data_IF_780546709735
#
_entry.id   IF_780546709735
#
_cell.length_a   1.000
_cell.length_b   1.000
_cell.length_c   1.000
_cell.angle_alpha   90.00
_cell.angle_beta   90.00
_cell.angle_gamma   90.00
#
_symmetry.space_group_name_H-M   'P 1'
#
loop_
_entity.id
_entity.type
_entity.pdbx_description
1 polymer ?
#
# COMPACT_ATOMS: atom_id res chain seq x y z
N UNK A 1 2.38 11.72 34.42
CA UNK A 1 2.16 11.65 33.15
C UNK A 1 3.85 11.97 32.43
N UNK A 2 4.41 11.45 31.45
CA UNK A 2 6.08 11.11 31.90
C UNK A 2 6.02 12.43 30.33
N UNK A 3 6.81 13.64 30.98
CA UNK A 3 6.99 14.76 30.40
C UNK A 3 8.65 14.76 29.36
N UNK A 4 9.05 13.82 29.66
CA UNK A 4 10.17 13.07 29.16
C UNK A 4 9.57 12.43 27.61
N UNK A 5 8.77 11.64 28.15
CA UNK A 5 7.76 11.25 26.20
C UNK A 5 7.13 12.20 25.73
N UNK A 6 6.56 13.61 26.11
CA UNK A 6 6.50 14.59 25.39
C UNK A 6 7.28 15.19 25.18
N UNK A 7 8.38 15.32 25.76
CA UNK A 7 10.02 16.39 25.09
C UNK A 7 9.80 15.02 23.78
N UNK A 8 10.68 13.93 23.96
CA UNK A 8 10.88 13.44 22.53
C UNK A 8 10.05 13.40 21.72
N UNK A 9 8.57 13.25 21.63
CA UNK A 9 7.66 13.68 20.47
C UNK A 9 8.04 14.71 20.22
N UNK A 10 7.71 15.82 21.00
CA UNK A 10 8.20 17.30 20.26
C UNK A 10 9.37 17.53 19.26
N UNK A 11 10.63 16.51 20.12
CA UNK A 11 11.74 17.14 19.28
C UNK A 11 11.83 16.17 17.90
N UNK A 12 11.12 15.27 18.03
CA UNK A 12 10.86 13.96 16.78
C UNK A 12 10.41 14.69 16.14
N UNK A 13 8.96 15.59 16.29
CA UNK A 13 8.05 16.49 15.12
C UNK A 13 8.99 17.36 14.83
N UNK A 14 9.72 18.00 15.44
CA UNK A 14 10.66 19.24 14.99
C UNK A 14 11.87 18.95 14.27
N UNK A 15 12.33 17.65 14.35
CA UNK A 15 13.13 17.12 13.15
C UNK A 15 12.46 16.69 11.81
N UNK A 16 11.61 16.33 12.36
CA UNK A 16 10.94 15.86 11.15
C UNK A 16 10.61 16.79 10.02
N UNK A 17 10.14 17.62 10.69
CA UNK A 17 9.74 19.18 9.81
C UNK A 17 10.74 20.56 9.64
N UNK A 18 11.72 20.37 10.55
CA UNK A 18 13.37 20.42 9.99
C UNK A 18 13.97 19.88 8.13
N UNK A 19 13.46 18.84 8.37
CA UNK A 19 14.62 17.70 7.81
C UNK A 19 13.28 18.39 6.17
N UNK A 20 12.27 18.10 6.70
CA UNK A 20 11.01 18.16 5.59
C UNK A 20 11.20 19.52 5.09
N UNK A 21 11.78 20.90 5.84
CA UNK A 21 11.98 21.82 5.09
C UNK A 21 13.16 22.46 4.36
N UNK A 22 13.74 21.24 4.88
CA UNK A 22 15.62 21.27 4.37
C UNK A 22 15.46 20.72 2.93
N UNK A 23 14.55 19.76 2.34
CA UNK A 23 14.15 18.91 1.13
C UNK A 23 13.28 20.10 0.77
N UNK A 24 12.56 20.87 0.97
CA UNK A 24 11.69 21.55 0.39
C UNK A 24 12.32 22.97 0.19
N UNK A 25 13.74 23.05 0.21
CA UNK A 25 14.56 23.98 -0.01
C UNK A 25 14.36 24.27 -1.68
N UNK A 26 13.97 25.56 -2.36
CA UNK A 26 13.91 25.66 -3.43
C UNK A 26 14.99 24.91 -4.73
N UNK A 27 16.00 25.12 -4.14
CA UNK A 27 17.37 24.10 -4.74
C UNK A 27 17.51 22.61 -4.97
N UNK A 28 17.00 22.10 -4.35
CA UNK A 28 17.22 20.78 -3.66
C UNK A 28 16.11 19.66 -5.19
N UNK A 29 15.29 20.57 -5.44
CA UNK A 29 13.91 19.60 -6.31
C UNK A 29 14.65 19.79 -8.17
N UNK A 30 15.42 18.04 -8.14
CA UNK A 30 16.18 18.48 -9.37
C UNK A 30 15.40 17.55 -10.27
N UNK A 31 15.00 18.53 -11.40
CA UNK A 31 14.10 17.57 -12.09
C UNK A 31 14.91 16.67 -12.60
N UNK A 32 15.64 15.16 -13.27
CA UNK A 32 16.41 15.31 -14.37
C UNK A 32 15.37 14.31 -15.25
N UNK A 33 15.00 15.36 -16.53
CA UNK A 33 14.60 14.19 -17.40
C UNK A 33 15.69 13.34 -18.36
N UNK A 34 15.20 12.30 -17.82
CA UNK A 34 15.72 11.30 -19.44
C UNK A 34 14.18 10.89 -20.13
N UNK A 35 14.14 11.92 -21.20
CA UNK A 35 13.01 11.06 -22.41
C UNK A 35 12.66 9.61 -22.02
N UNK A 36 12.22 9.39 -21.87
CA UNK A 36 11.65 7.67 -21.84
C UNK A 36 11.18 8.19 -24.29
N UNK A 37 11.69 7.68 -24.49
CA UNK A 37 11.55 7.79 -26.23
C UNK A 37 10.00 7.40 -27.00
N UNK A 38 9.53 6.95 -25.76
CA UNK A 38 8.21 6.20 -26.30
C UNK A 38 7.01 6.94 -26.26
N UNK A 39 7.20 8.31 -26.01
CA UNK A 39 5.84 9.22 -26.35
C UNK A 39 6.33 10.29 -26.95
N UNK A 40 6.69 10.17 -28.44
CA UNK A 40 6.63 11.47 -29.51
C UNK A 40 5.74 11.12 -30.69
N UNK A 41 4.31 11.29 -30.13
CA UNK A 41 3.49 11.55 -31.28
C UNK A 41 3.56 12.79 -32.10
N UNK A 42 4.13 12.87 -33.36
CA UNK A 42 3.92 13.91 -34.18
C UNK A 42 3.19 15.52 -34.08
N UNK A 43 4.10 16.39 -33.82
CA UNK A 43 3.46 17.91 -34.08
C UNK A 43 4.56 18.31 -34.59
N UNK A 44 4.45 18.89 -36.29
CA UNK A 44 5.15 18.83 -37.02
C UNK A 44 5.23 20.75 -36.65
N UNK A 45 6.23 21.41 -36.76
CA UNK A 45 6.24 22.69 -37.31
C UNK A 45 6.85 23.52 -38.54
N UNK A 46 6.15 23.65 -39.55
CA UNK A 46 6.43 23.93 -40.69
C UNK A 46 6.63 26.26 -40.69
N UNK A 47 7.52 26.66 -40.31
CA UNK A 47 8.51 27.84 -40.37
C UNK A 47 7.34 29.18 -40.65
N UNK A 48 8.26 29.85 -39.91
CA UNK A 48 8.73 31.30 -40.26
C UNK A 48 9.57 32.00 -39.17
N UNK A 49 10.77 32.67 -39.20
CA UNK A 49 11.26 33.44 -40.28
C UNK A 49 11.92 34.77 -39.75
N UNK A 50 13.26 34.53 -39.12
CA UNK A 50 13.60 36.06 -38.72
C UNK A 50 13.37 37.03 -38.70
N UNK A 51 13.96 37.74 -37.42
CA UNK A 51 14.88 38.80 -37.89
C UNK A 51 15.62 39.91 -36.45
N UNK A 52 16.46 40.13 -36.88
CA UNK A 52 18.31 40.47 -36.01
C UNK A 52 18.03 41.60 -35.70
N UNK A 53 18.96 42.01 -34.85
CA UNK A 53 19.98 43.11 -34.04
C UNK A 53 20.31 43.09 -32.89
N UNK A 54 21.64 44.03 -32.92
CA UNK A 54 22.52 43.91 -32.15
C UNK A 54 22.56 45.14 -30.80
N UNK A 55 23.42 45.18 -29.99
CA UNK A 55 24.06 45.31 -29.02
C UNK A 55 23.78 47.02 -28.55
N UNK A 56 23.61 47.51 -27.28
CA UNK A 56 24.51 47.63 -26.25
C UNK A 56 24.61 47.31 -24.76
N UNK A 57 25.10 47.32 -23.63
CA UNK A 57 25.03 46.76 -22.73
C UNK A 57 24.90 48.12 -21.69
N UNK A 58 23.81 48.22 -20.29
CA UNK A 58 24.48 48.60 -19.23
C UNK A 58 22.99 48.53 -18.01
N UNK A 59 23.25 47.95 -16.62
CA UNK A 59 22.81 48.46 -15.66
C UNK A 59 22.20 47.48 -14.72
N UNK A 60 22.25 46.40 -14.21
CA UNK A 60 21.82 46.83 -12.67
C UNK A 60 20.47 46.84 -11.98
N UNK A 61 19.53 45.61 -12.03
CA UNK A 61 19.24 45.78 -10.60
C UNK A 61 18.69 44.26 -10.62
N UNK A 62 19.13 43.30 -9.30
CA UNK A 62 18.85 42.37 -9.46
C UNK A 62 17.20 41.53 -9.05
N UNK A 63 16.95 41.08 -9.74
CA UNK A 63 15.40 39.57 -9.52
C UNK A 63 14.22 40.80 -8.82
N UNK A 64 13.41 41.29 -9.69
CA UNK A 64 11.69 40.76 -9.55
C UNK A 64 11.23 39.24 -9.65
N UNK A 65 11.59 38.75 -8.43
CA UNK A 65 10.53 36.88 -8.80
C UNK A 65 9.52 37.18 -8.96
N UNK A 66 9.26 37.28 -10.53
CA UNK A 66 7.76 36.57 -10.94
C UNK A 66 7.92 35.43 -10.18
N UNK A 67 6.48 35.37 -9.50
CA UNK A 67 6.51 34.07 -8.47
C UNK A 67 4.79 33.45 -9.77
N UNK A 68 5.55 32.98 -10.31
CA UNK A 68 4.78 32.16 -11.31
C UNK A 68 3.54 31.25 -10.41
N UNK A 69 2.47 32.09 -10.36
CA UNK A 69 1.18 31.24 -9.65
C UNK A 69 1.12 29.77 -9.97
N UNK A 70 1.27 29.25 -10.97
CA UNK A 70 1.18 28.04 -11.78
C UNK A 70 2.19 27.08 -10.56
N UNK A 71 3.28 27.09 -10.47
CA UNK A 71 4.63 27.01 -9.79
C UNK A 71 4.04 27.64 -8.29
N UNK A 72 3.73 27.88 -7.79
CA UNK A 72 3.13 27.70 -6.13
C UNK A 72 2.01 27.08 -6.07
N UNK A 73 0.68 27.24 -6.57
CA UNK A 73 -0.18 26.19 -6.75
C UNK A 73 0.47 24.92 -6.66
N UNK A 74 0.98 24.06 -7.62
CA UNK A 74 1.77 22.81 -7.63
C UNK A 74 2.74 22.40 -6.43
N UNK A 75 3.64 23.42 -5.88
CA UNK A 75 4.74 23.09 -4.60
C UNK A 75 3.48 23.17 -3.20
N UNK A 76 2.26 23.70 -3.31
CA UNK A 76 1.48 23.92 -2.60
C UNK A 76 0.74 21.94 -2.15
N UNK A 77 0.43 22.05 -3.47
CA UNK A 77 -0.37 20.67 -3.69
C UNK A 77 0.62 19.12 -3.47
N UNK A 78 2.08 19.41 -3.67
CA UNK A 78 3.12 18.53 -3.58
C UNK A 78 3.38 18.44 -1.66
N UNK A 79 3.30 19.54 -0.78
CA UNK A 79 3.56 19.45 0.60
C UNK A 79 2.23 18.82 1.05
N UNK A 80 1.00 19.50 0.25
CA UNK A 80 -0.29 18.95 1.21
C UNK A 80 -0.21 16.80 0.61
N UNK A 81 0.51 16.76 -0.90
CA UNK A 81 0.47 15.38 -0.90
C UNK A 81 1.34 14.54 0.16
N UNK A 82 2.30 15.22 0.07
CA UNK A 82 3.36 14.58 1.20
C UNK A 82 3.36 14.48 2.52
N UNK A 83 2.53 15.63 3.02
CA UNK A 83 1.83 15.53 4.58
C UNK A 83 1.06 14.17 4.50
N UNK A 84 -0.20 14.14 3.79
CA UNK A 84 -1.01 13.09 3.82
C UNK A 84 -0.56 11.64 3.69
N UNK A 85 0.50 11.75 2.72
CA UNK A 85 1.54 10.20 3.00
C UNK A 85 1.95 9.91 3.86
N UNK A 86 2.79 10.62 4.68
CA UNK A 86 3.34 10.88 6.24
C UNK A 86 1.67 10.44 6.82
N UNK A 87 0.31 11.34 6.95
CA UNK A 87 -0.03 10.52 7.61
C UNK A 87 -0.96 9.30 7.77
N UNK A 88 -1.22 9.01 6.06
CA UNK A 88 -1.33 7.22 5.89
C UNK A 88 -0.18 6.38 6.22
N UNK A 89 1.16 6.61 6.43
CA UNK A 89 1.89 5.79 7.02
C UNK A 89 2.18 5.45 8.09
N UNK A 90 1.59 7.08 8.99
CA UNK A 90 1.25 6.59 10.61
C UNK A 90 0.09 5.97 11.21
N UNK A 91 -1.43 6.36 10.50
CA UNK A 91 -2.16 4.77 10.11
C UNK A 91 -2.22 3.97 9.99
N UNK A 92 -1.36 3.70 9.03
CA UNK A 92 -1.07 2.05 8.32
C UNK A 92 0.09 1.43 9.52
N UNK A 93 1.01 2.43 10.63
CA UNK A 93 1.34 2.10 11.30
C UNK A 93 0.32 1.29 12.57
N UNK A 94 -0.15 2.28 13.39
CA UNK A 94 -1.69 1.81 14.16
C UNK A 94 -2.18 0.43 13.45
N UNK A 95 -2.24 0.62 12.56
CA UNK A 95 -3.20 -0.39 12.19
C UNK A 95 -2.48 -1.71 11.93
N UNK A 96 -1.10 -1.64 11.82
CA UNK A 96 -0.31 -3.06 12.04
C UNK A 96 -0.32 -3.80 13.41
N UNK A 97 -0.28 -2.65 14.66
CA UNK A 97 -0.02 -2.73 16.08
C UNK A 97 -0.98 -3.62 16.18
N UNK A 98 -2.90 -3.18 15.93
CA UNK A 98 -3.93 -3.27 16.15
C UNK A 98 -4.19 -4.75 15.61
N UNK A 99 -3.36 -4.93 14.45
CA UNK A 99 -3.91 -6.32 14.09
C UNK A 99 -3.07 -7.03 14.82
N UNK A 100 -1.68 -7.17 15.13
CA UNK A 100 -1.16 -7.79 15.58
C UNK A 100 -1.26 -8.29 17.20
N UNK A 101 -1.85 -7.70 17.41
CA UNK A 101 -2.61 -7.63 19.05
C UNK A 101 -3.86 -8.65 19.05
N UNK A 102 -4.89 -8.37 17.46
CA UNK A 102 -5.92 -8.96 17.39
C UNK A 102 -5.46 -10.40 17.30
N UNK A 103 -4.38 -10.80 16.20
CA UNK A 103 -3.45 -12.26 16.44
C UNK A 103 -3.67 -13.02 17.59
N UNK A 104 -2.67 -12.31 18.13
CA UNK A 104 -2.36 -12.64 19.91
C UNK A 104 -3.92 -13.18 20.22
N UNK A 105 -4.58 -12.40 20.62
CA UNK A 105 -5.41 -12.63 21.58
C UNK A 105 -6.92 -13.92 20.22
N UNK A 106 -6.57 -13.67 19.35
CA UNK A 106 -7.30 -14.86 18.54
C UNK A 106 -6.45 -16.24 18.43
N UNK A 107 -5.38 -16.00 18.80
CA UNK A 107 -4.46 -17.25 19.07
C UNK A 107 -4.11 -18.21 20.56
N UNK A 108 -4.45 -16.92 21.12
CA UNK A 108 -4.97 -17.50 22.68
C UNK A 108 -6.34 -18.04 22.73
N UNK A 109 -7.46 -17.39 22.39
CA UNK A 109 -8.85 -17.53 22.01
C UNK A 109 -8.74 -19.54 21.74
N UNK A 110 -7.91 -19.37 20.18
CA UNK A 110 -7.97 -20.75 19.64
C UNK A 110 -7.30 -22.03 20.40
N UNK A 111 -6.61 -21.55 21.73
CA UNK A 111 -5.86 -22.58 22.11
C UNK A 111 -6.86 -22.35 23.54
N UNK A 112 -7.31 -22.06 23.90
CA UNK A 112 -8.64 -22.21 24.78
C UNK A 112 -9.67 -23.32 24.20
N UNK A 113 -10.27 -22.95 23.15
CA UNK A 113 -11.04 -23.46 22.18
C UNK A 113 -10.93 -25.35 22.67
N UNK A 114 -10.15 -25.93 22.03
CA UNK A 114 -10.36 -27.32 22.42
C UNK A 114 -10.83 -27.60 24.14
N UNK A 115 -9.76 -27.43 25.08
CA UNK A 115 -10.32 -27.90 26.29
C UNK A 115 -11.89 -27.56 26.40
N UNK A 116 -12.22 -26.23 26.58
CA UNK A 116 -13.62 -25.68 26.11
C UNK A 116 -14.47 -26.77 25.42
N UNK A 117 -14.14 -27.25 24.06
CA UNK A 117 -15.36 -28.08 23.72
C UNK A 117 -15.05 -29.90 24.30
N UNK A 118 -13.98 -29.74 24.82
CA UNK A 118 -13.35 -30.92 25.18
C UNK A 118 -14.59 -31.63 26.46
N UNK A 119 -14.50 -30.33 27.69
CA UNK A 119 -15.11 -30.28 28.50
C UNK A 119 -16.77 -30.24 28.43
N UNK A 120 -17.12 -29.34 27.60
CA UNK A 120 -18.46 -29.31 27.30
C UNK A 120 -18.98 -30.85 26.38
N UNK A 121 -18.48 -31.50 25.69
CA UNK A 121 -18.54 -32.80 25.38
C UNK A 121 -18.41 -33.78 26.23
N UNK A 122 -17.54 -33.79 27.09
CA UNK A 122 -17.63 -34.95 28.28
C UNK A 122 -18.50 -34.98 29.54
N UNK A 123 -19.03 -33.38 29.83
CA UNK A 123 -20.46 -33.20 30.07
C UNK A 123 -21.54 -32.79 29.64
N UNK A 124 -21.40 -33.07 28.58
CA UNK A 124 -22.83 -33.27 27.97
C UNK A 124 -23.32 -31.99 27.85
N UNK A 125 -23.02 -30.83 28.09
CA UNK A 125 -23.23 -29.71 27.67
C UNK A 125 -23.64 -28.62 26.48
N UNK A 126 -24.47 -28.56 26.00
CA UNK A 126 -24.89 -27.80 24.91
C UNK A 126 -24.51 -25.92 24.60
N UNK A 127 -25.12 -25.63 25.97
CA UNK A 127 -25.57 -24.03 25.94
C UNK A 127 -24.33 -23.80 27.11
N UNK A 128 -23.59 -22.78 27.01
CA UNK A 128 -23.33 -21.79 28.23
C UNK A 128 -23.79 -20.15 28.18
N UNK A 129 -24.73 -20.34 28.94
CA UNK A 129 -24.90 -18.28 29.34
C UNK A 129 -24.60 -17.43 29.59
N UNK A 130 -23.82 -16.27 30.02
CA UNK A 130 -23.08 -15.45 30.08
C UNK A 130 -23.66 -14.11 30.29
N UNK A 131 -23.66 -13.02 30.85
CA UNK A 131 -23.57 -11.62 30.74
C UNK A 131 -23.37 -11.28 29.17
N UNK A 132 -22.47 -11.65 29.00
CA UNK A 132 -21.73 -10.86 27.40
C UNK A 132 -22.19 -12.19 26.42
N UNK A 133 -23.04 -12.59 26.37
CA UNK A 133 -23.69 -13.87 25.54
C UNK A 133 -23.44 -15.14 25.98
N UNK A 134 -23.91 -15.63 24.47
CA UNK A 134 -23.84 -17.03 24.47
C UNK A 134 -22.98 -18.18 23.65
N UNK A 135 -22.56 -19.39 24.58
CA UNK A 135 -21.49 -20.41 24.08
C UNK A 135 -22.20 -21.54 23.76
N UNK A 136 -22.39 -21.63 22.29
CA UNK A 136 -23.14 -23.51 22.30
C UNK A 136 -21.71 -24.15 21.60
N UNK A 137 -22.20 -25.75 22.10
CA UNK A 137 -21.49 -27.01 21.22
C UNK A 137 -22.21 -27.19 20.21
N UNK A 138 -21.91 -27.00 19.22
CA UNK A 138 -22.96 -27.30 17.75
C UNK A 138 -21.43 -28.43 16.89
N UNK A 139 -21.93 -29.71 17.18
CA UNK A 139 -21.44 -30.34 15.87
C UNK A 139 -22.11 -30.57 14.50
N UNK A 140 -21.57 -30.46 13.39
CA UNK A 140 -21.94 -30.71 11.82
C UNK A 140 -20.66 -31.23 10.83
N UNK A 141 -21.01 -32.24 10.60
CA UNK A 141 -20.38 -33.05 9.60
C UNK A 141 -20.82 -32.39 8.10
N UNK A 142 -19.45 -31.83 7.41
CA UNK A 142 -19.55 -31.24 6.30
C UNK A 142 -18.77 -32.18 5.41
N UNK A 143 -19.54 -31.92 4.14
CA UNK A 143 -18.41 -32.31 2.90
C UNK A 143 -17.24 -31.41 3.02
N UNK A 144 -15.53 -31.72 2.99
CA UNK A 144 -14.62 -30.41 2.86
C UNK A 144 -14.72 -30.20 0.95
N UNK A 145 -14.73 -28.62 0.97
CA UNK A 145 -14.43 -27.86 -0.07
C UNK A 145 -13.30 -28.72 -1.07
N UNK A 146 -14.15 -28.54 -2.22
CA UNK A 146 -13.52 -29.33 -3.54
C UNK A 146 -12.19 -28.31 -3.93
N UNK A 147 -10.73 -28.59 -3.35
CA UNK A 147 -9.43 -27.56 -3.82
C UNK A 147 -9.38 -28.36 -5.36
N UNK A 148 -8.51 -27.93 -6.05
CA UNK A 148 -7.78 -28.17 -7.06
C UNK A 148 -7.30 -29.33 -7.10
N UNK A 149 -6.90 -29.15 -6.18
CA UNK A 149 -5.37 -31.02 -6.11
C UNK A 149 -6.45 -31.79 -5.67
N UNK A 150 -7.84 -32.04 -4.99
CA UNK A 150 -8.58 -32.99 -5.20
C UNK A 150 -9.69 -33.45 -6.22
N UNK A 151 -9.61 -32.12 -7.45
CA UNK A 151 -9.71 -32.26 -8.70
C UNK A 151 -9.42 -33.38 -9.41
N UNK A 152 -7.88 -32.44 -9.56
CA UNK A 152 -6.06 -33.14 -10.13
C UNK A 152 -6.35 -34.11 -9.59
N UNK A 153 -6.33 -35.10 -8.15
CA UNK A 153 -6.05 -36.48 -8.06
C UNK A 153 -7.21 -36.89 -8.32
N UNK A 154 -8.87 -36.73 -8.32
CA UNK A 154 -9.65 -37.36 -8.56
C UNK A 154 -9.75 -37.59 -10.48
N UNK A 155 -9.20 -37.00 -11.17
CA UNK A 155 -9.24 -36.79 -12.65
C UNK A 155 -7.98 -37.70 -12.84
N UNK A 156 -7.12 -37.60 -12.58
CA UNK A 156 -5.84 -38.46 -12.74
C UNK A 156 -6.24 -39.61 -12.61
N UNK A 157 -6.89 -39.92 -11.44
CA UNK A 157 -7.32 -41.70 -10.77
C UNK A 157 -8.17 -42.25 -11.49
N UNK A 158 -9.27 -41.49 -12.13
CA UNK A 158 -10.26 -41.82 -13.46
C UNK A 158 -9.63 -41.85 -15.27
N UNK A 159 -8.71 -40.82 -15.44
CA UNK A 159 -8.52 -40.71 -16.75
C UNK A 159 -6.82 -41.12 -16.50
N UNK A 160 -6.07 -42.22 -16.45
CA UNK A 160 -4.66 -42.73 -16.28
C UNK A 160 -4.11 -42.48 -18.14
N UNK A 161 -4.47 -42.24 -18.75
CA UNK A 161 -4.02 -42.32 -19.78
C UNK A 161 -3.73 -41.03 -20.78
N UNK A 162 -4.59 -39.80 -20.38
CA UNK A 162 -4.93 -38.62 -20.72
C UNK A 162 -4.43 -37.62 -19.45
N UNK A 163 -2.98 -37.81 -18.85
CA UNK A 163 -2.72 -36.88 -17.82
C UNK A 163 -2.24 -35.50 -18.63
N UNK A 164 -1.81 -35.53 -19.48
CA UNK A 164 -1.41 -34.46 -20.65
C UNK A 164 -2.32 -33.63 -20.78
N UNK A 165 -3.43 -34.17 -21.50
CA UNK A 165 -5.01 -33.55 -21.54
C UNK A 165 -5.19 -32.61 -20.36
N UNK A 166 -5.19 -33.26 -19.27
CA UNK A 166 -5.84 -32.71 -17.82
C UNK A 166 -4.72 -31.49 -17.58
N UNK A 167 -3.36 -32.06 -17.58
CA UNK A 167 -2.36 -30.47 -17.88
C UNK A 167 -2.84 -29.28 -18.25
N UNK A 168 -3.12 -29.58 -19.39
CA UNK A 168 -3.08 -28.68 -20.65
C UNK A 168 -4.52 -27.70 -19.94
N UNK A 169 -5.82 -28.46 -19.53
CA UNK A 169 -6.71 -27.74 -19.04
C UNK A 169 -6.71 -26.62 -17.76
N UNK A 170 -5.09 -26.70 -17.20
CA UNK A 170 -5.07 -26.13 -15.92
C UNK A 170 -3.81 -24.75 -16.29
N UNK A 171 -3.26 -25.07 -16.96
CA UNK A 171 -2.10 -24.31 -17.75
C UNK A 171 -2.58 -23.44 -18.97
N UNK A 172 -3.59 -23.58 -19.27
CA UNK A 172 -4.18 -22.71 -20.64
C UNK A 172 -4.74 -21.71 -20.17
N UNK A 173 -4.83 -21.36 -19.10
CA UNK A 173 -5.43 -20.39 -18.63
C UNK A 173 -5.16 -18.72 -18.78
N UNK A 174 -5.89 -17.72 -19.12
CA UNK A 174 -6.01 -16.69 -20.10
C UNK A 174 -5.23 -15.98 -18.48
N UNK A 175 -4.15 -15.23 -18.49
CA UNK A 175 -3.42 -14.17 -17.35
C UNK A 175 -3.74 -12.82 -18.11
N UNK A 176 -4.55 -12.22 -16.54
CA UNK A 176 -4.84 -10.97 -16.72
C UNK A 176 -4.23 -10.09 -16.28
N UNK A 177 -3.30 -8.84 -17.22
CA UNK A 177 -2.78 -8.18 -16.54
C UNK A 177 -3.29 -7.28 -15.46
N UNK A 178 -2.44 -6.63 -13.64
CA UNK A 178 -3.31 -6.09 -12.95
C UNK A 178 -2.00 -5.09 -12.71
N UNK A 179 -2.49 -3.94 -13.17
CA UNK A 179 -1.71 -2.53 -12.84
C UNK A 179 -1.32 -2.12 -11.24
N UNK A 180 -0.28 -2.30 -10.88
CA UNK A 180 -0.14 -1.33 -9.62
C UNK A 180 0.62 -0.52 -9.37
N UNK A 181 0.74 0.52 -8.33
CA UNK A 181 1.67 2.10 -8.24
C UNK A 181 2.24 1.08 -7.03
N UNK A 182 3.79 1.84 -6.63
CA UNK A 182 4.66 1.48 -5.11
C UNK A 182 5.25 2.82 -5.13
N UNK A 183 5.71 2.87 -3.90
CA UNK A 183 6.82 3.71 -3.49
C UNK A 183 7.98 2.83 -2.80
N UNK A 184 8.76 2.45 -2.99
CA UNK A 184 10.36 2.27 -2.74
C UNK A 184 11.31 3.28 -2.07
N UNK A 185 11.94 3.40 -0.70
CA UNK A 185 12.48 3.82 0.36
C UNK A 185 14.16 3.41 -0.45
N UNK A 186 14.75 3.87 -0.10
CA UNK A 186 16.26 3.69 0.01
C UNK A 186 16.50 3.64 1.36
#
# INVERSE_FOLDING_TARGET
>A
MDQERLFRSILQEKEQNSFVDNILNNNNIQMHGSLNAYCRTSYDPSNNDQQQGQSEPMSNALAIQDMDPQLDDFKNKVKIWIKLDNEIKELNNKIKVLDNERKQRKKYMMSLTPHILSYMNMNEIEELNSRDGKIQYKCSMIKPPLSQKDVKSKLYNTFTENHDELDHIFSAREKIQKVSLRRYLN
#
